data_IF_728323571388
#
_entry.id   IF_728323571388
#
_cell.length_a   1.000
_cell.length_b   1.000
_cell.length_c   1.000
_cell.angle_alpha   90.00
_cell.angle_beta   90.00
_cell.angle_gamma   90.00
#
_symmetry.space_group_name_H-M   'P 1'
#
loop_
_entity.id
_entity.type
_entity.pdbx_description
1 polymer ?
#
# COMPACT_ATOMS: atom_id res chain seq x y z
N UNK A 1 -27.63 22.04 -7.97
CA UNK A 1 -27.47 21.47 -6.72
C UNK A 1 -26.50 20.63 -7.38
N UNK A 2 -25.20 20.96 -7.35
CA UNK A 2 -23.72 19.78 -7.57
C UNK A 2 -23.80 18.56 -7.15
N UNK A 3 -24.17 17.55 -8.05
CA UNK A 3 -23.95 15.97 -7.32
C UNK A 3 -22.24 15.79 -6.71
N UNK A 4 -22.32 15.94 -5.61
CA UNK A 4 -20.95 15.73 -5.07
C UNK A 4 -20.97 13.97 -4.61
N UNK A 5 -20.86 13.17 -6.12
CA UNK A 5 -21.06 12.00 -6.63
C UNK A 5 -19.33 11.88 -6.38
N UNK A 6 -18.62 11.66 -5.40
CA UNK A 6 -17.19 11.85 -4.84
C UNK A 6 -16.71 10.62 -5.19
N UNK A 7 -15.46 11.02 -6.26
CA UNK A 7 -14.39 9.44 -6.47
C UNK A 7 -13.88 9.21 -4.93
N UNK A 8 -14.42 9.20 -3.67
CA UNK A 8 -14.52 8.57 -2.52
C UNK A 8 -15.77 7.82 -2.08
N UNK A 9 -16.59 7.81 -3.04
CA UNK A 9 -18.01 7.12 -2.87
C UNK A 9 -17.73 5.67 -3.01
N UNK A 10 -16.94 4.94 -1.53
CA UNK A 10 -16.96 3.25 -1.91
C UNK A 10 -18.22 3.10 -2.79
N UNK A 11 -18.36 2.48 -4.18
CA UNK A 11 -19.58 1.68 -4.34
C UNK A 11 -19.09 0.40 -3.37
N UNK A 12 -20.29 0.43 -2.83
CA UNK A 12 -21.18 -0.05 -1.61
C UNK A 12 -21.77 -1.54 -2.45
N UNK A 13 -21.13 -1.71 -3.52
CA UNK A 13 -21.91 -2.79 -4.43
C UNK A 13 -20.71 -3.93 -4.67
N UNK A 14 -20.02 -4.24 -4.52
CA UNK A 14 -19.20 -5.29 -4.57
C UNK A 14 -19.76 -6.61 -3.61
N UNK A 15 -20.31 -7.43 -4.50
CA UNK A 15 -20.23 -9.10 -3.76
C UNK A 15 -19.29 -9.15 -3.01
N UNK A 16 -19.35 -9.98 -1.84
CA UNK A 16 -18.29 -10.43 -1.17
C UNK A 16 -17.77 -11.71 -1.99
N UNK A 17 -16.41 -11.19 -2.44
CA UNK A 17 -15.66 -12.63 -3.27
C UNK A 17 -15.27 -13.63 -2.01
N UNK A 18 -15.21 -14.93 -2.75
CA UNK A 18 -14.94 -15.72 -1.48
C UNK A 18 -13.23 -15.16 -1.05
N UNK A 19 -13.00 -15.69 0.21
CA UNK A 19 -11.57 -15.02 0.82
C UNK A 19 -10.91 -16.08 0.23
N UNK A 20 -10.84 -16.66 -0.62
CA UNK A 20 -9.82 -18.05 -0.79
C UNK A 20 -9.38 -17.32 -2.70
N UNK A 21 -10.36 -17.10 -3.31
CA UNK A 21 -10.16 -16.49 -4.65
C UNK A 21 -9.58 -14.68 -4.28
N UNK A 22 -10.14 -13.99 -3.43
CA UNK A 22 -9.00 -12.90 -2.89
C UNK A 22 -7.68 -13.44 -2.41
N UNK A 23 -7.61 -14.19 -1.64
CA UNK A 23 -5.97 -14.90 -1.36
C UNK A 23 -5.35 -15.36 -3.07
N UNK A 24 -6.12 -15.87 -3.62
CA UNK A 24 -5.58 -16.42 -5.12
C UNK A 24 -5.27 -14.73 -5.79
N UNK A 25 -6.30 -14.25 -5.97
CA UNK A 25 -5.86 -12.95 -6.50
C UNK A 25 -4.38 -11.97 -6.09
N UNK A 26 -4.45 -11.97 -4.77
CA UNK A 26 -3.12 -11.42 -4.20
C UNK A 26 -1.68 -12.47 -4.39
N UNK A 27 -2.22 -13.16 -4.40
CA UNK A 27 -0.85 -14.34 -4.55
C UNK A 27 -0.67 -14.37 -5.88
N UNK A 28 -1.46 -13.98 -7.05
CA UNK A 28 -0.79 -13.81 -8.58
C UNK A 28 -0.34 -12.16 -8.89
N UNK A 29 -1.61 -11.29 -8.01
CA UNK A 29 -0.74 -10.27 -8.10
C UNK A 29 0.71 -9.56 -7.68
N UNK A 30 0.71 -10.38 -6.40
CA UNK A 30 2.49 -10.34 -5.91
C UNK A 30 3.61 -11.45 -6.77
N UNK A 31 3.21 -12.15 -7.26
CA UNK A 31 4.13 -13.44 -8.08
C UNK A 31 4.52 -12.96 -9.75
N UNK A 32 3.25 -12.04 -10.24
CA UNK A 32 3.59 -11.63 -11.64
C UNK A 32 3.96 -10.22 -11.17
N UNK A 33 4.35 -9.54 -10.15
CA UNK A 33 5.06 -8.24 -9.68
C UNK A 33 6.99 -8.67 -9.36
N UNK A 34 7.73 -8.31 -10.68
CA UNK A 34 8.80 -8.29 -10.80
C UNK A 34 9.47 -7.61 -9.65
N UNK A 35 8.55 -6.37 -9.14
CA UNK A 35 9.81 -5.31 -8.60
C UNK A 35 9.56 -6.34 -7.13
N UNK A 36 8.99 -7.12 -6.45
CA UNK A 36 8.98 -7.87 -5.75
C UNK A 36 10.53 -8.71 -5.19
N UNK A 37 10.29 -9.58 -6.77
CA UNK A 37 11.39 -10.32 -6.99
C UNK A 37 12.60 -9.74 -7.03
N UNK A 38 12.74 -8.51 -8.06
CA UNK A 38 14.10 -8.30 -8.01
C UNK A 38 14.32 -7.40 -6.68
N UNK A 39 13.23 -7.22 -5.71
CA UNK A 39 14.32 -6.32 -4.83
C UNK A 39 14.75 -7.63 -3.42
N UNK A 40 14.16 -8.66 -3.36
CA UNK A 40 14.87 -10.14 -3.38
C UNK A 40 16.39 -9.99 -4.10
N UNK A 41 16.24 -10.70 -4.71
CA UNK A 41 17.35 -10.47 -5.74
C UNK A 41 18.70 -9.52 -5.68
N UNK A 42 18.49 -8.46 -5.46
CA UNK A 42 19.14 -7.09 -5.63
C UNK A 42 19.33 -6.77 -3.79
N UNK A 43 18.73 -7.16 -2.52
CA UNK A 43 19.07 -6.83 -2.06
C UNK A 43 19.20 -8.31 -0.48
N UNK A 44 18.66 -9.21 -0.56
CA UNK A 44 18.82 -10.13 -0.30
C UNK A 44 20.23 -11.11 0.05
N UNK A 45 20.84 -11.26 -1.08
CA UNK A 45 21.97 -12.02 -0.99
C UNK A 45 23.25 -11.19 -0.33
N UNK A 46 22.89 -9.43 0.05
CA UNK A 46 23.74 -9.07 0.58
C UNK A 46 23.44 -8.80 2.44
N UNK A 47 22.57 -9.98 2.61
CA UNK A 47 22.29 -10.05 3.99
C UNK A 47 22.99 -11.51 4.19
N UNK A 48 23.41 -12.24 3.34
CA UNK A 48 23.77 -13.80 3.90
C UNK A 48 25.61 -13.73 3.94
N UNK A 49 25.64 -13.92 4.42
CA UNK A 49 27.24 -14.20 4.99
C UNK A 49 27.92 -15.63 4.18
N UNK A 50 29.20 -14.72 3.51
CA UNK A 50 29.75 -14.92 2.13
C UNK A 50 30.74 -16.54 2.87
N UNK A 51 30.90 -16.49 4.01
CA UNK A 51 31.30 -17.76 4.32
C UNK A 51 29.83 -18.71 5.14
N UNK A 52 28.90 -18.72 4.41
CA UNK A 52 27.58 -19.71 5.14
C UNK A 52 27.79 -21.14 4.62
N UNK A 53 27.85 -22.00 5.92
CA UNK A 53 27.83 -23.61 5.24
C UNK A 53 26.38 -23.84 4.32
N UNK A 54 25.71 -23.01 4.58
CA UNK A 54 24.06 -23.09 4.39
C UNK A 54 23.47 -21.67 3.90
N UNK A 55 24.51 -21.42 2.40
CA UNK A 55 23.71 -20.02 2.40
C UNK A 55 22.06 -20.21 1.78
N UNK A 56 21.67 -20.91 1.01
CA UNK A 56 20.34 -21.52 0.95
C UNK A 56 19.02 -21.48 1.80
N UNK A 57 19.85 -21.98 2.75
CA UNK A 57 18.76 -21.37 4.38
C UNK A 57 18.72 -20.10 4.89
N UNK A 58 19.94 -19.78 5.14
CA UNK A 58 20.16 -18.34 5.61
C UNK A 58 18.97 -17.84 4.49
N UNK A 59 19.19 -17.47 3.43
CA UNK A 59 18.07 -17.06 2.63
C UNK A 59 16.95 -17.04 3.02
N UNK A 60 16.73 -18.55 2.94
CA UNK A 60 14.98 -18.67 3.09
C UNK A 60 14.44 -18.16 4.41
N UNK A 61 15.48 -18.62 5.35
CA UNK A 61 15.16 -18.07 6.51
C UNK A 61 15.16 -16.41 6.99
N UNK A 62 16.01 -15.33 5.87
CA UNK A 62 15.76 -14.23 5.73
C UNK A 62 14.55 -13.65 5.05
N UNK A 63 14.52 -14.49 3.90
CA UNK A 63 13.25 -14.17 3.38
C UNK A 63 11.57 -14.34 4.25
N UNK A 64 11.59 -15.21 5.16
CA UNK A 64 10.19 -15.86 6.44
C UNK A 64 10.41 -14.26 7.06
N UNK A 65 11.86 -13.95 7.46
CA UNK A 65 11.52 -12.98 8.45
C UNK A 65 10.96 -11.73 7.84
N UNK A 66 11.33 -11.78 6.66
CA UNK A 66 11.09 -10.56 5.93
C UNK A 66 9.61 -10.38 5.61
N UNK A 67 8.83 -11.76 5.46
CA UNK A 67 7.40 -11.77 5.02
C UNK A 67 6.56 -11.88 6.50
N UNK A 68 7.77 -12.14 7.24
CA UNK A 68 6.28 -11.79 8.95
C UNK A 68 6.65 -10.36 9.43
N UNK A 69 7.64 -9.58 9.23
CA UNK A 69 7.44 -8.42 9.28
C UNK A 69 6.76 -7.53 8.33
N UNK A 70 6.58 -7.77 7.20
CA UNK A 70 5.77 -7.68 6.05
C UNK A 70 4.16 -7.61 6.60
N UNK A 71 3.65 -8.65 6.88
CA UNK A 71 2.80 -9.19 7.36
C UNK A 71 2.23 -8.21 8.85
N UNK A 72 3.10 -8.29 9.28
CA UNK A 72 2.83 -7.60 10.83
C UNK A 72 2.03 -6.01 10.39
N UNK A 73 2.91 -5.59 9.51
CA UNK A 73 2.76 -4.19 8.74
C UNK A 73 1.47 -3.92 8.30
N UNK A 74 1.14 -5.20 7.64
CA UNK A 74 0.04 -4.87 6.76
C UNK A 74 -1.64 -5.11 7.31
N UNK A 75 -0.95 -6.18 8.73
CA UNK A 75 -2.21 -6.37 9.59
C UNK A 75 -2.51 -4.47 10.14
N UNK A 76 -1.02 -3.80 10.82
CA UNK A 76 -0.94 -2.54 11.30
C UNK A 76 -1.88 -1.56 10.33
N UNK A 77 -1.32 -1.67 9.20
CA UNK A 77 -2.68 -1.20 7.83
C UNK A 77 -3.96 -1.68 7.35
N UNK A 78 -4.07 -2.83 7.44
CA UNK A 78 -5.87 -2.95 7.88
C UNK A 78 -6.47 -2.52 9.39
N UNK A 79 -5.97 -2.68 9.88
CA UNK A 79 -6.33 -2.01 11.45
C UNK A 79 -6.70 -0.37 11.32
N UNK A 80 -5.55 0.05 10.70
CA UNK A 80 -5.67 1.45 10.57
C UNK A 80 -6.34 1.81 9.52
N UNK A 81 -6.46 1.02 8.19
CA UNK A 81 -7.71 1.06 7.62
C UNK A 81 -9.42 1.32 8.19
N UNK A 82 -9.55 0.54 8.69
CA UNK A 82 -10.67 0.11 9.68
C UNK A 82 -11.47 1.40 10.27
N UNK A 83 -10.10 1.73 11.46
CA UNK A 83 -10.31 2.78 12.45
C UNK A 83 -10.67 4.09 11.49
N UNK A 84 -9.89 4.22 10.00
CA UNK A 84 -9.78 5.38 9.05
C UNK A 84 -11.24 4.97 8.90
N UNK A 85 -11.72 3.91 8.18
CA UNK A 85 -13.69 4.22 7.61
C UNK A 85 -14.13 4.40 8.64
N UNK A 86 -14.24 4.46 10.21
CA UNK A 86 -14.98 4.49 11.03
C UNK A 86 -15.22 5.89 11.47
N UNK A 87 -14.01 6.27 11.71
CA UNK A 87 -13.82 7.96 11.95
C UNK A 87 -13.36 8.91 11.48
N UNK A 88 -12.95 8.63 9.93
CA UNK A 88 -12.66 9.99 9.08
C UNK A 88 -13.46 9.53 8.21
N UNK A 89 -14.12 8.55 7.61
CA UNK A 89 -15.04 8.50 6.36
C UNK A 89 -16.35 8.70 6.73
N UNK A 90 -16.91 8.47 7.92
CA UNK A 90 -17.79 8.56 7.94
C UNK A 90 -18.47 9.98 8.36
N UNK A 91 -17.16 10.71 8.52
CA UNK A 91 -17.40 12.35 9.31
C UNK A 91 -17.15 13.47 8.17
N UNK A 92 -18.50 13.51 7.34
CA UNK A 92 -18.03 14.97 6.55
C UNK A 92 -17.26 16.13 6.12
N UNK A 93 -17.47 16.09 7.68
CA UNK A 93 -16.26 17.62 8.17
C UNK A 93 -15.14 17.07 8.31
N UNK A 94 -14.14 15.97 8.57
CA UNK A 94 -12.89 16.12 8.55
C UNK A 94 -12.88 15.92 6.85
N UNK A 95 -13.73 14.88 6.10
CA UNK A 95 -13.27 14.22 4.48
C UNK A 95 -13.10 16.06 3.70
N UNK A 96 -14.13 16.88 4.58
CA UNK A 96 -14.17 18.29 3.83
C UNK A 96 -12.81 18.79 3.92
N UNK A 97 -12.26 18.96 5.20
CA UNK A 97 -10.42 19.48 5.56
C UNK A 97 -9.55 18.70 4.41
N UNK A 98 -9.71 17.48 4.45
CA UNK A 98 -8.51 16.20 3.66
C UNK A 98 -8.65 17.06 2.23
N UNK A 99 -10.05 16.84 1.16
CA UNK A 99 -10.04 17.82 0.20
C UNK A 99 -9.63 19.06 0.30
N UNK A 100 -9.89 19.83 1.19
CA UNK A 100 -8.86 21.25 0.96
C UNK A 100 -7.59 21.40 1.30
N UNK A 101 -6.91 20.11 2.15
CA UNK A 101 -5.26 20.24 2.27
C UNK A 101 -5.17 19.51 0.98
N UNK A 102 -5.91 18.92 -0.19
CA UNK A 102 -5.02 18.09 -0.87
C UNK A 102 -5.42 19.44 -2.06
N UNK A 103 -6.14 20.04 -2.62
CA UNK A 103 -6.67 21.12 -3.57
C UNK A 103 -5.70 21.97 -3.33
N UNK A 104 -5.33 22.37 -1.57
CA UNK A 104 -4.25 23.83 -1.66
C UNK A 104 -2.97 22.88 -1.78
N UNK A 105 -2.54 22.20 -1.41
CA UNK A 105 -1.45 20.82 -2.45
C UNK A 105 -1.24 20.96 -3.49
N UNK A 106 -2.29 20.97 -4.34
CA UNK A 106 -2.22 20.71 -5.51
C UNK A 106 -1.74 22.29 -6.41
N UNK A 107 -2.59 23.27 -5.99
CA UNK A 107 -2.34 24.59 -6.04
C UNK A 107 -0.94 25.15 -5.57
N UNK A 108 -0.35 24.57 -4.97
CA UNK A 108 0.71 25.03 -4.42
C UNK A 108 1.86 24.59 -5.70
N UNK A 109 1.45 22.89 -5.68
CA UNK A 109 2.55 22.64 -6.65
C UNK A 109 2.35 22.78 -7.87
N UNK A 110 1.05 23.17 -8.08
CA UNK A 110 1.44 23.80 -9.90
C UNK A 110 1.52 25.28 -10.06
N UNK A 111 1.77 26.11 -8.92
CA UNK A 111 2.19 27.54 -8.79
C UNK A 111 3.71 27.02 -8.98
N UNK A 112 4.29 26.31 -8.27
CA UNK A 112 5.76 26.01 -8.18
C UNK A 112 6.10 25.31 -9.30
N UNK A 113 5.49 24.55 -9.84
CA UNK A 113 5.78 24.16 -11.42
C UNK A 113 5.44 25.58 -12.53
N UNK A 114 4.91 25.78 -12.27
CA UNK A 114 4.32 26.94 -13.19
C UNK A 114 5.76 28.28 -13.23
N UNK A 115 6.05 28.69 -12.00
CA UNK A 115 6.88 29.26 -11.68
C UNK A 115 8.42 28.84 -11.62
N UNK A 116 8.58 27.64 -11.74
CA UNK A 116 9.86 27.06 -11.52
C UNK A 116 10.02 26.69 -13.36
N UNK A 117 9.38 26.87 -14.12
CA UNK A 117 9.40 26.66 -15.76
C UNK A 117 9.42 27.40 -16.39
N UNK A 118 9.10 28.97 -15.87
CA UNK A 118 9.81 30.79 -16.33
C UNK A 118 11.20 30.42 -15.81
#
# INVERSE_FOLDING_TARGET
>A
MLRDDGVLAVDADRRPRSPGRLLGMGLWLNLLNPKLGLFFVAFLPQFVPANAERAQATFFLLGLVFAGMTLVVFIGYGLLAAWVRDHVIGKPAVMRGIRWGFATAFLLLGVQLGLGAI
#
